data_IF_327391735346
#
_entry.id   IF_327391735346
#
_cell.length_a   1.000
_cell.length_b   1.000
_cell.length_c   1.000
_cell.angle_alpha   90.00
_cell.angle_beta   90.00
_cell.angle_gamma   90.00
#
_symmetry.space_group_name_H-M   'P 1'
#
loop_
_entity.id
_entity.type
_entity.pdbx_description
1 polymer ?
#
# COMPACT_ATOMS: atom_id res chain seq x y z
N UNK A 1 -16.84 29.64 -11.43
CA UNK A 1 -16.50 28.65 -10.86
C UNK A 1 -16.60 27.38 -12.13
N UNK A 2 -15.23 26.86 -12.36
CA UNK A 2 -15.42 25.75 -13.97
C UNK A 2 -15.48 24.66 -13.93
N UNK A 3 -16.36 23.81 -14.66
CA UNK A 3 -16.39 22.47 -14.23
C UNK A 3 -15.29 21.35 -13.73
N UNK A 4 -14.21 22.13 -14.81
CA UNK A 4 -12.56 21.83 -14.56
C UNK A 4 -12.28 21.62 -13.18
N UNK A 5 -12.49 22.83 -12.76
CA UNK A 5 -12.28 23.08 -11.13
C UNK A 5 -12.63 21.59 -10.45
N UNK A 6 -13.96 21.55 -9.59
CA UNK A 6 -14.68 20.66 -9.21
C UNK A 6 -14.47 19.36 -9.81
N UNK A 7 -13.79 18.88 -11.20
CA UNK A 7 -13.41 17.38 -11.57
C UNK A 7 -12.04 17.17 -10.45
N UNK A 8 -10.85 18.64 -10.71
CA UNK A 8 -9.93 18.27 -9.89
C UNK A 8 -10.36 18.05 -8.00
N UNK A 9 -11.29 18.48 -7.36
CA UNK A 9 -11.50 18.77 -6.45
C UNK A 9 -12.00 17.01 -5.90
N UNK A 10 -12.85 16.80 -6.90
CA UNK A 10 -13.22 15.55 -6.22
C UNK A 10 -12.46 14.55 -6.47
N UNK A 11 -11.45 14.26 -7.70
CA UNK A 11 -10.24 13.64 -7.69
C UNK A 11 -9.29 13.92 -6.51
N UNK A 12 -8.70 14.82 -6.06
CA UNK A 12 -7.97 15.18 -4.93
C UNK A 12 -8.48 14.37 -3.24
N UNK A 13 -10.22 14.42 -3.25
CA UNK A 13 -10.72 13.87 -2.42
C UNK A 13 -10.44 11.98 -2.47
N UNK A 14 -10.78 11.74 -3.73
CA UNK A 14 -10.94 10.45 -4.11
C UNK A 14 -8.89 9.80 -3.60
N UNK A 15 -8.46 10.66 -3.67
CA UNK A 15 -7.11 10.10 -3.57
C UNK A 15 -6.72 10.22 -1.79
N UNK A 16 -6.96 11.68 -1.33
CA UNK A 16 -6.71 11.48 -0.23
C UNK A 16 -7.50 10.70 1.22
N UNK A 17 -9.03 10.11 0.49
CA UNK A 17 -9.49 9.24 0.94
C UNK A 17 -9.01 7.57 1.08
N UNK A 18 -8.31 7.22 -0.18
CA UNK A 18 -7.24 6.47 -0.66
C UNK A 18 -6.15 6.54 0.38
N UNK A 19 -5.41 7.38 0.12
CA UNK A 19 -4.10 7.26 1.20
C UNK A 19 -4.29 7.28 2.72
N UNK A 20 -5.22 7.75 3.29
CA UNK A 20 -5.54 7.51 4.89
C UNK A 20 -6.17 5.93 4.91
N UNK A 21 -7.20 5.61 4.30
CA UNK A 21 -7.50 4.37 4.53
C UNK A 21 -6.79 3.40 4.24
N UNK A 22 -5.76 3.28 3.05
CA UNK A 22 -5.20 2.31 2.55
C UNK A 22 -3.80 2.16 3.36
N UNK A 23 -3.11 3.34 3.31
CA UNK A 23 -1.81 3.81 4.16
C UNK A 23 -1.52 2.77 5.73
N UNK A 24 -2.79 3.25 6.18
CA UNK A 24 -2.82 2.97 7.76
C UNK A 24 -2.86 0.97 8.15
N UNK A 25 -4.06 0.42 7.51
CA UNK A 25 -4.22 -1.16 7.21
C UNK A 25 -2.90 -1.69 6.86
N UNK A 26 -2.33 -0.99 5.52
CA UNK A 26 -1.17 -1.54 4.87
C UNK A 26 0.37 -1.51 5.84
N UNK A 27 0.75 -0.84 7.02
CA UNK A 27 1.37 -0.40 7.63
C UNK A 27 0.44 -1.36 8.66
N UNK A 28 0.17 -1.67 9.28
CA UNK A 28 -0.12 -3.03 10.36
C UNK A 28 0.20 -4.17 9.63
N UNK A 29 -0.45 -4.64 8.42
CA UNK A 29 -0.18 -5.71 7.59
C UNK A 29 1.55 -5.98 7.86
N UNK A 30 2.35 -5.14 7.19
CA UNK A 30 3.75 -5.21 7.14
C UNK A 30 4.08 -5.14 8.29
N UNK A 31 3.98 -4.24 9.50
CA UNK A 31 4.57 -4.92 10.98
C UNK A 31 4.05 -6.22 11.21
N UNK A 32 2.67 -6.86 11.46
CA UNK A 32 2.45 -8.00 11.75
C UNK A 32 3.25 -8.99 10.50
N UNK A 33 3.42 -9.03 9.41
CA UNK A 33 4.44 -9.68 8.50
C UNK A 33 6.36 -9.68 9.13
N UNK A 34 6.41 -8.40 9.65
CA UNK A 34 7.54 -8.35 10.16
C UNK A 34 8.05 -8.86 10.87
N UNK A 35 7.14 -8.82 12.19
CA UNK A 35 6.85 -9.42 13.64
C UNK A 35 6.86 -11.35 13.18
N UNK A 36 5.91 -11.53 12.38
CA UNK A 36 6.64 -12.88 12.33
C UNK A 36 7.59 -13.31 11.36
N UNK A 37 8.00 -12.78 10.54
CA UNK A 37 9.35 -13.11 9.77
C UNK A 37 10.79 -12.83 10.87
N UNK A 38 10.25 -12.33 12.33
CA UNK A 38 11.51 -12.10 12.63
C UNK A 38 11.04 -13.13 14.27
N UNK A 39 10.69 -14.14 13.80
CA UNK A 39 10.36 -14.95 14.68
C UNK A 39 9.87 -14.67 16.07
N UNK A 40 9.33 -13.54 16.32
CA UNK A 40 8.95 -13.01 17.50
C UNK A 40 7.19 -13.76 18.18
N UNK A 41 6.53 -14.49 17.42
CA UNK A 41 5.62 -15.02 17.99
C UNK A 41 5.87 -16.88 17.92
N UNK A 42 7.22 -17.13 17.77
CA UNK A 42 7.70 -18.33 17.53
C UNK A 42 8.61 -18.57 16.06
N UNK A 43 9.26 -19.97 16.46
CA UNK A 43 9.99 -20.63 15.15
C UNK A 43 9.44 -20.95 13.83
N UNK A 44 9.69 -20.79 13.03
CA UNK A 44 9.72 -20.96 11.11
C UNK A 44 9.78 -21.86 11.08
N UNK A 45 9.22 -22.77 10.43
CA UNK A 45 9.87 -24.06 9.26
C UNK A 45 9.75 -23.28 8.30
N UNK A 46 10.64 -24.08 6.93
CA UNK A 46 11.11 -23.33 6.02
C UNK A 46 10.26 -23.13 5.18
N UNK A 47 9.14 -24.09 4.94
CA UNK A 47 7.70 -23.57 3.59
C UNK A 47 7.46 -22.33 4.40
N UNK A 48 6.88 -22.05 5.96
CA UNK A 48 6.51 -20.88 6.33
C UNK A 48 7.58 -19.87 5.59
N UNK A 49 9.05 -19.61 6.05
CA UNK A 49 9.83 -18.97 5.51
C UNK A 49 10.08 -18.65 4.12
N UNK A 50 9.78 -19.44 3.08
CA UNK A 50 9.61 -19.13 2.06
C UNK A 50 8.24 -18.63 1.19
N UNK A 51 6.97 -18.54 2.04
CA UNK A 51 5.98 -17.83 1.65
C UNK A 51 6.03 -16.51 2.51
N UNK A 52 6.35 -16.21 3.64
CA UNK A 52 6.59 -14.78 4.32
C UNK A 52 7.75 -13.98 3.49
N UNK A 53 8.78 -14.91 2.62
CA UNK A 53 9.20 -13.89 1.63
C UNK A 53 8.79 -13.42 0.37
N UNK A 54 8.03 -14.49 -0.26
CA UNK A 54 6.76 -13.75 -0.97
C UNK A 54 5.53 -13.13 -0.84
N UNK A 55 5.00 -13.17 0.56
CA UNK A 55 4.24 -12.09 1.04
C UNK A 55 4.53 -10.52 1.61
N UNK A 56 6.33 -10.46 2.11
CA UNK A 56 7.07 -9.44 2.24
C UNK A 56 7.59 -8.52 1.36
N UNK A 57 7.45 -9.45 -0.27
CA UNK A 57 7.72 -9.15 -1.55
C UNK A 57 6.84 -8.24 -2.39
N UNK A 58 5.64 -9.25 -1.82
CA UNK A 58 4.24 -8.71 -2.61
C UNK A 58 3.83 -7.23 -1.92
N UNK A 59 4.04 -7.33 -0.73
CA UNK A 59 3.37 -6.21 0.15
C UNK A 59 4.25 -5.04 0.09
N UNK A 60 5.28 -5.01 -0.10
CA UNK A 60 6.52 -4.09 -0.77
C UNK A 60 6.19 -2.92 -2.48
N UNK A 61 5.96 -4.47 -2.95
CA UNK A 61 5.50 -3.96 -4.59
C UNK A 61 4.22 -3.16 -4.12
N UNK A 62 3.23 -3.14 -3.78
CA UNK A 62 1.91 -3.04 -3.19
C UNK A 62 2.34 -1.48 -2.84
N UNK A 63 2.78 -1.47 -1.64
CA UNK A 63 2.77 0.04 -1.19
C UNK A 63 3.81 1.00 -2.33
N UNK A 64 4.55 0.41 -3.16
CA UNK A 64 5.25 1.21 -4.42
C UNK A 64 4.22 1.43 -5.61
N UNK A 65 3.21 0.41 -5.83
CA UNK A 65 2.15 0.63 -6.40
C UNK A 65 1.34 2.07 -6.18
N UNK A 66 0.98 1.80 -5.23
CA UNK A 66 -0.39 2.99 -4.22
C UNK A 66 0.97 4.15 -4.11
N UNK A 67 2.03 4.04 -3.84
CA UNK A 67 3.00 5.35 -3.87
C UNK A 67 3.03 6.13 -5.32
N UNK A 68 2.96 5.22 -6.27
CA UNK A 68 3.02 5.89 -7.97
C UNK A 68 1.48 6.43 -7.98
N UNK A 69 0.12 5.86 -7.39
CA UNK A 69 -0.80 5.79 -8.05
C UNK A 69 -1.15 7.73 -7.21
N UNK A 70 -0.55 7.74 -6.60
CA UNK A 70 -0.42 9.09 -5.45
C UNK A 70 0.49 9.97 -6.08
N UNK A 71 1.48 9.47 -6.00
CA UNK A 71 2.26 10.75 -6.66
C UNK A 71 2.06 10.97 -8.42
N UNK A 72 1.71 10.07 -9.31
CA UNK A 72 1.62 10.43 -10.52
C UNK A 72 0.56 11.32 -10.74
N UNK A 73 0.77 12.33 -11.60
CA UNK A 73 -0.26 13.27 -11.54
C UNK A 73 -1.43 12.30 -12.52
N UNK A 74 -2.41 12.93 -12.70
CA UNK A 74 -3.43 12.51 -13.78
C UNK A 74 -3.68 12.56 -14.85
N UNK A 75 -3.25 13.33 -15.49
CA UNK A 75 -2.51 13.44 -16.90
C UNK A 75 -1.98 12.36 -17.07
N UNK A 76 -1.00 11.44 -16.64
CA UNK A 76 -0.24 9.78 -17.03
C UNK A 76 -1.14 9.03 -17.01
N UNK A 77 -2.36 8.45 -16.44
CA UNK A 77 -3.27 7.66 -15.96
C UNK A 77 -4.45 7.19 -17.63
N UNK A 78 -3.62 8.11 -18.53
CA UNK A 78 -4.93 7.64 -19.64
C UNK A 78 -3.99 7.67 -21.35
#
# INVERSE_FOLDING_TARGET
MSQKSDLEKLKNELVSIIEHKVRTPLAVIKEAVSLVAEEVPGKLNPKQKKLLTITKNNIDRLVTSIEEILTNPWDKLG
#
